data_IF_059435629574
#
_entry.id   IF_059435629574
#
_cell.length_a   1.000
_cell.length_b   1.000
_cell.length_c   1.000
_cell.angle_alpha   90.00
_cell.angle_beta   90.00
_cell.angle_gamma   90.00
#
_symmetry.space_group_name_H-M   'P 1'
#
loop_
_entity.id
_entity.type
_entity.pdbx_description
1 polymer ?
#
# COMPACT_ATOMS: atom_id res chain seq x y z
N UNK A 1 -7.02 17.41 16.04
CA UNK A 1 -7.67 16.29 15.64
C UNK A 1 -8.24 16.89 14.27
N UNK A 2 -7.41 16.61 13.13
CA UNK A 2 -7.53 17.21 11.61
C UNK A 2 -8.84 16.77 11.38
N UNK A 3 -10.30 17.27 11.43
CA UNK A 3 -11.38 16.91 10.96
C UNK A 3 -11.08 16.31 9.24
N UNK A 4 -11.31 14.89 8.48
CA UNK A 4 -11.23 14.42 7.50
C UNK A 4 -12.25 14.26 7.29
N UNK A 5 -12.59 14.81 5.83
CA UNK A 5 -14.00 14.36 4.95
C UNK A 5 -14.60 13.37 4.20
N UNK A 6 -13.49 12.64 4.19
CA UNK A 6 -13.57 11.47 2.87
C UNK A 6 -12.55 10.18 3.65
N UNK A 7 -12.31 10.22 4.85
CA UNK A 7 -11.19 9.38 5.45
C UNK A 7 -11.36 9.33 7.31
N UNK A 8 -11.66 8.53 7.44
CA UNK A 8 -11.38 7.70 8.87
C UNK A 8 -10.56 7.54 9.29
N UNK A 9 -9.43 7.79 9.88
CA UNK A 9 -7.91 7.76 11.01
C UNK A 9 -8.29 7.44 12.22
N UNK A 10 -7.85 6.30 12.54
CA UNK A 10 -7.81 5.75 14.08
C UNK A 10 -6.45 5.65 14.47
N UNK A 11 -5.61 5.02 15.72
CA UNK A 11 -4.52 4.38 16.35
C UNK A 11 -4.67 3.41 17.14
N UNK A 12 -4.34 2.53 16.64
CA UNK A 12 -3.97 0.75 17.80
C UNK A 12 -2.95 1.00 18.11
N UNK A 13 -2.54 0.99 19.19
CA UNK A 13 -0.85 1.24 19.15
C UNK A 13 -0.02 1.73 18.62
N UNK A 14 0.84 1.13 17.78
CA UNK A 14 1.73 1.93 16.78
C UNK A 14 1.22 1.78 15.48
N UNK A 15 0.22 0.94 15.37
CA UNK A 15 -0.75 0.99 13.96
C UNK A 15 -1.58 2.16 13.65
N UNK A 16 -1.24 2.98 12.80
CA UNK A 16 -1.92 4.14 12.05
C UNK A 16 -2.85 2.91 11.27
N UNK A 17 -4.23 3.42 11.07
CA UNK A 17 -5.76 2.94 10.35
C UNK A 17 -6.24 4.69 9.22
N UNK A 18 -6.31 3.71 8.45
CA UNK A 18 -6.93 4.69 7.37
C UNK A 18 -7.92 3.93 6.85
N UNK A 19 -9.04 4.49 7.18
CA UNK A 19 -10.71 3.87 6.42
C UNK A 19 -10.71 5.08 5.47
N UNK A 20 -10.92 4.52 3.66
CA UNK A 20 -11.59 5.18 2.88
C UNK A 20 -12.75 5.18 3.03
N UNK A 21 -13.67 6.47 3.15
CA UNK A 21 -14.93 6.81 3.69
C UNK A 21 -16.18 7.86 3.02
N UNK A 22 -16.07 7.17 1.77
CA UNK A 22 -17.10 7.64 0.67
C UNK A 22 -18.20 6.91 0.52
N UNK A 23 -18.52 6.00 1.32
CA UNK A 23 -19.75 5.04 0.59
C UNK A 23 -20.36 5.31 0.25
N UNK A 24 -21.26 6.65 -0.22
CA UNK A 24 -21.75 6.37 -1.55
C UNK A 24 -21.45 6.58 -3.17
N UNK A 25 -20.08 6.44 -2.78
CA UNK A 25 -19.09 6.74 -3.92
C UNK A 25 -18.36 5.31 -4.14
N UNK A 26 -18.76 4.04 -3.39
CA UNK A 26 -18.32 2.66 -3.19
C UNK A 26 -16.68 3.03 -3.32
N UNK A 27 -16.23 4.32 -2.06
CA UNK A 27 -14.75 4.70 -1.68
C UNK A 27 -14.20 5.10 -3.59
N UNK A 28 -14.42 5.29 -4.37
CA UNK A 28 -14.31 6.45 -6.00
C UNK A 28 -13.07 7.28 -5.61
N UNK A 29 -12.06 7.35 -5.98
CA UNK A 29 -11.14 8.16 -5.55
C UNK A 29 -10.95 9.44 -6.46
N UNK A 30 -11.24 10.29 -5.26
CA UNK A 30 -10.46 12.11 -6.13
C UNK A 30 -10.03 12.50 -5.22
N UNK A 31 -9.71 13.95 -5.84
CA UNK A 31 -8.70 14.67 -5.68
C UNK A 31 -8.24 14.69 -3.60
N UNK A 32 -9.57 15.43 -3.29
CA UNK A 32 -9.30 15.66 -2.01
C UNK A 32 -9.52 14.55 -0.67
N UNK A 33 -9.85 13.15 -1.17
CA UNK A 33 -9.69 11.85 -0.66
C UNK A 33 -8.51 11.08 -0.70
N UNK A 34 -7.42 11.33 -1.49
CA UNK A 34 -5.96 11.05 -2.19
C UNK A 34 -4.81 11.95 -1.39
N UNK A 35 -5.65 13.73 -1.08
CA UNK A 35 -4.39 14.36 -0.38
C UNK A 35 -4.73 14.27 0.96
N UNK A 36 -5.81 13.86 1.52
CA UNK A 36 -6.27 13.35 3.16
C UNK A 36 -5.21 12.07 3.08
N UNK A 37 -5.29 10.82 2.72
CA UNK A 37 -4.91 9.96 2.83
C UNK A 37 -2.87 9.84 2.81
N UNK A 38 -2.53 10.85 1.40
CA UNK A 38 -1.26 11.37 1.83
C UNK A 38 -0.95 12.56 3.25
N UNK A 39 -1.45 13.24 3.68
CA UNK A 39 -1.33 14.15 4.64
C UNK A 39 -1.13 12.91 5.81
N UNK A 40 -2.13 12.01 5.68
CA UNK A 40 -1.84 10.82 7.02
C UNK A 40 -0.77 10.28 7.04
N UNK A 41 -0.26 9.59 5.54
CA UNK A 41 1.16 8.58 5.33
C UNK A 41 2.11 9.95 5.99
N UNK A 42 2.44 11.13 5.10
CA UNK A 42 3.23 11.83 5.39
C UNK A 42 3.87 12.17 7.02
N UNK A 43 2.38 12.16 7.78
CA UNK A 43 2.61 12.74 9.27
C UNK A 43 3.15 11.25 9.91
N UNK A 44 2.66 10.11 9.43
CA UNK A 44 2.86 8.78 10.18
C UNK A 44 4.90 8.35 9.90
N UNK A 45 5.17 8.84 8.56
CA UNK A 45 6.19 8.72 8.42
C UNK A 45 7.47 9.73 9.44
N UNK A 46 6.39 10.85 9.57
CA UNK A 46 7.30 11.61 10.91
C UNK A 46 7.20 11.63 12.28
N UNK A 47 5.96 10.48 12.36
CA UNK A 47 5.89 10.07 13.94
C UNK A 47 6.58 8.61 14.08
N UNK A 48 7.43 9.00 15.24
CA UNK A 48 8.37 7.68 16.12
C UNK A 48 7.70 6.69 16.40
N UNK A 49 6.17 6.59 16.94
CA UNK A 49 5.17 6.28 17.66
C UNK A 49 4.64 5.11 16.88
N UNK A 50 4.38 5.67 15.53
CA UNK A 50 4.16 4.70 14.28
C UNK A 50 4.90 3.77 13.93
N UNK A 51 4.64 2.69 13.59
CA UNK A 51 5.58 1.41 12.91
C UNK A 51 4.70 0.81 12.47
N UNK A 52 3.69 1.17 11.58
CA UNK A 52 2.73 0.27 10.78
C UNK A 52 1.89 1.21 10.16
N UNK A 53 1.14 1.65 8.80
CA UNK A 53 0.10 1.99 8.48
C UNK A 53 -0.69 1.07 7.68
N UNK A 54 -2.45 0.75 8.13
CA UNK A 54 -3.33 -0.12 7.34
C UNK A 54 -4.10 1.07 6.63
N UNK A 55 -3.93 0.65 5.55
CA UNK A 55 -4.92 1.42 4.79
C UNK A 55 -6.43 0.28 4.56
N UNK A 56 -7.67 0.76 4.78
CA UNK A 56 -8.79 0.23 3.98
C UNK A 56 -9.96 0.68 3.54
N UNK A 57 -10.99 -0.07 3.32
CA UNK A 57 -12.05 0.17 2.84
C UNK A 57 -13.67 0.07 3.66
N UNK A 58 -14.50 0.10 2.92
CA UNK A 58 -15.78 -0.84 3.42
C UNK A 58 -15.69 -2.29 3.30
N UNK A 59 -16.56 -2.90 3.63
CA UNK A 59 -16.77 -4.24 3.45
C UNK A 59 -17.33 -4.45 2.32
N UNK A 60 -18.12 -3.42 1.44
CA UNK A 60 -18.33 -3.37 -0.15
C UNK A 60 -17.18 -3.25 -0.96
N UNK A 61 -16.84 -2.10 -0.46
CA UNK A 61 -15.59 -1.46 -1.80
C UNK A 61 -14.49 -1.21 -0.58
N UNK A 62 -12.93 -1.37 -1.26
CA UNK A 62 -11.82 -1.23 -0.75
C UNK A 62 -11.87 0.01 -1.58
N UNK A 63 -12.13 0.50 -2.95
CA UNK A 63 -12.01 1.65 -3.58
C UNK A 63 -12.72 1.11 -5.05
N UNK A 64 -13.59 1.26 -5.48
CA UNK A 64 -14.56 0.97 -6.87
C UNK A 64 -13.93 2.26 -7.76
N UNK A 65 -12.71 2.72 -8.44
CA UNK A 65 -12.14 3.39 -9.44
C UNK A 65 -11.95 4.82 -9.12
N UNK A 66 -12.03 5.24 -10.18
CA UNK A 66 -11.27 6.78 -9.52
C UNK A 66 -12.76 7.82 -9.71
N UNK A 67 -12.97 8.95 -9.55
CA UNK A 67 -14.08 9.73 -9.38
C UNK A 67 -14.43 10.28 -11.16
N UNK A 68 -14.89 9.73 -11.96
CA UNK A 68 -15.37 9.89 -13.25
C UNK A 68 -15.77 11.39 -13.51
N UNK A 69 -16.25 12.21 -12.88
CA UNK A 69 -16.92 13.80 -12.53
C UNK A 69 -15.78 14.35 -12.61
N UNK A 70 -14.75 14.12 -12.01
CA UNK A 70 -13.40 14.94 -11.63
C UNK A 70 -12.42 15.13 -13.25
N UNK A 71 -12.79 14.01 -14.06
CA UNK A 71 -11.88 13.94 -15.11
C UNK A 71 -12.84 14.08 -16.90
N UNK A 72 -13.98 13.56 -16.70
CA UNK A 72 -14.94 13.59 -18.05
C UNK A 72 -14.55 15.05 -19.02
N UNK A 73 -14.47 15.60 -18.54
CA UNK A 73 -13.94 17.52 -19.32
C UNK A 73 -12.84 17.55 -19.14
N UNK A 74 -11.53 17.11 -18.83
CA UNK A 74 -10.32 17.39 -18.82
C UNK A 74 -9.62 17.10 -20.12
N UNK A 75 -8.90 18.16 -21.02
CA UNK A 75 -8.33 17.40 -22.13
C UNK A 75 -6.71 17.24 -21.50
N UNK A 76 -5.90 17.11 -22.88
CA UNK A 76 -4.57 16.40 -22.54
C UNK A 76 -3.79 17.36 -22.01
N UNK A 77 -3.92 19.03 -22.70
CA UNK A 77 -3.33 19.80 -21.89
C UNK A 77 -3.13 19.69 -20.34
N UNK A 78 -3.85 19.81 -20.08
CA UNK A 78 -5.08 20.06 -18.43
C UNK A 78 -4.03 18.59 -17.76
N UNK A 79 -4.40 17.49 -18.29
CA UNK A 79 -3.87 16.36 -17.58
C UNK A 79 -2.47 16.06 -17.34
N UNK A 80 -1.81 16.39 -18.34
CA UNK A 80 -0.68 16.62 -18.85
C UNK A 80 0.25 17.74 -18.00
N UNK A 81 -0.22 18.69 -17.98
CA UNK A 81 0.75 19.96 -17.23
C UNK A 81 -0.06 20.37 -15.60
N UNK A 82 -0.65 19.99 -15.12
CA UNK A 82 -1.00 19.17 -13.78
C UNK A 82 -0.52 18.15 -13.25
N UNK A 83 -0.72 16.99 -14.16
CA UNK A 83 0.05 15.76 -13.55
C UNK A 83 -0.94 15.48 -12.21
N UNK A 84 -1.78 15.40 -11.86
CA UNK A 84 -2.96 15.28 -10.99
C UNK A 84 -2.57 13.92 -10.06
N UNK A 85 -1.94 12.72 -10.72
CA UNK A 85 -1.68 11.56 -10.02
C UNK A 85 -0.18 11.55 -9.68
N UNK A 86 0.69 12.38 -10.15
CA UNK A 86 1.90 12.57 -9.74
C UNK A 86 1.96 12.72 -7.81
N UNK A 87 1.47 13.35 -7.18
CA UNK A 87 1.41 13.78 -6.00
C UNK A 87 0.83 12.13 -5.66
N UNK A 88 0.14 11.08 -6.33
CA UNK A 88 -0.16 10.16 -5.64
C UNK A 88 0.75 9.19 -5.33
N UNK A 89 1.69 9.59 -6.13
CA UNK A 89 3.38 8.55 -6.19
C UNK A 89 3.74 8.61 -4.86
N UNK A 90 3.65 9.74 -4.20
CA UNK A 90 3.88 10.21 -2.69
C UNK A 90 3.32 9.42 -1.85
N UNK A 91 2.17 8.53 -1.95
CA UNK A 91 1.87 7.45 -0.81
C UNK A 91 2.73 6.04 -0.97
N UNK A 92 2.59 6.31 -2.54
CA UNK A 92 3.76 4.69 -2.40
C UNK A 92 5.41 5.17 -1.84
N UNK A 93 5.93 6.61 -1.87
CA UNK A 93 7.09 6.45 -1.21
C UNK A 93 7.05 6.87 -0.11
N UNK A 94 6.22 6.40 0.96
CA UNK A 94 6.16 6.19 2.51
C UNK A 94 6.75 4.98 2.92
N UNK A 95 7.89 5.81 3.99
CA UNK A 95 8.55 5.02 4.36
C UNK A 95 8.11 4.06 5.65
N UNK A 96 7.20 4.23 6.18
CA UNK A 96 6.82 3.60 7.11
C UNK A 96 5.57 2.56 6.66
N UNK A 97 6.25 0.96 6.57
CA UNK A 97 5.26 -0.15 6.05
C UNK A 97 3.75 0.24 5.92
N UNK A 98 3.34 -0.37 5.06
CA UNK A 98 1.90 -0.14 4.95
C UNK A 98 1.08 -1.62 4.21
N UNK A 99 0.00 -2.02 5.00
CA UNK A 99 -0.51 -2.85 4.30
C UNK A 99 -2.41 -2.77 3.75
N UNK A 100 -2.24 -2.80 2.56
CA UNK A 100 -4.12 -2.59 2.63
C UNK A 100 -4.64 -4.17 2.75
N UNK A 101 -6.12 -3.43 3.63
CA UNK A 101 -7.15 -4.12 4.23
C UNK A 101 -8.18 -4.22 3.13
N UNK A 102 -7.76 -5.30 1.91
CA UNK A 102 -9.27 -5.15 0.66
C UNK A 102 -10.33 -5.86 0.62
N UNK A 103 -11.32 -5.62 0.99
CA UNK A 103 -12.60 -6.10 0.95
C UNK A 103 -13.77 -6.00 -0.21
N UNK A 104 -14.22 -6.65 -0.84
CA UNK A 104 -14.93 -6.28 -2.10
C UNK A 104 -14.34 -5.40 -3.35
N UNK A 105 -14.65 -4.30 -3.88
CA UNK A 105 -13.88 -3.50 -5.14
C UNK A 105 -13.15 -3.18 -5.09
N UNK A 106 -11.84 -3.33 -5.33
CA UNK A 106 -10.77 -2.74 -5.89
C UNK A 106 -10.43 -2.72 -7.42
N UNK A 107 -10.84 -1.78 -7.54
CA UNK A 107 -10.88 -1.47 -9.02
C UNK A 107 -10.68 0.00 -9.92
N UNK A 108 -9.50 -0.42 -10.67
CA UNK A 108 -9.00 0.83 -11.42
C UNK A 108 -7.97 1.38 -10.18
N UNK A 109 -7.77 2.80 -10.02
CA UNK A 109 -7.35 3.73 -9.20
C UNK A 109 -7.35 3.01 -7.45
N UNK A 110 -8.53 2.30 -7.62
CA UNK A 110 -8.74 1.48 -6.09
C UNK A 110 -7.77 -0.01 -6.39
N UNK A 111 -7.35 -0.66 -7.20
CA UNK A 111 -6.71 -1.17 -7.28
C UNK A 111 -4.61 -1.06 -7.68
N UNK A 112 -4.92 0.22 -8.02
CA UNK A 112 -3.61 0.86 -8.35
C UNK A 112 -3.37 1.50 -6.62
N UNK A 113 -4.47 2.09 -6.03
CA UNK A 113 -3.74 2.33 -4.33
C UNK A 113 -3.50 1.21 -3.63
N UNK A 114 -4.14 0.33 -3.56
CA UNK A 114 -3.75 -1.37 -3.10
C UNK A 114 -2.60 -1.43 -3.43
N UNK A 115 -1.81 -1.46 -4.30
CA UNK A 115 -0.60 -2.07 -5.04
C UNK A 115 0.43 -0.51 -4.80
N UNK A 116 0.45 0.43 -3.86
CA UNK A 116 0.93 1.02 -3.66
C UNK A 116 1.48 0.70 -2.27
N UNK A 117 0.63 -0.14 -1.35
CA UNK A 117 1.44 -0.60 -0.21
C UNK A 117 2.28 -1.68 -0.51
N UNK A 118 2.69 -2.12 0.92
CA UNK A 118 4.12 -2.88 0.58
C UNK A 118 3.10 -4.29 0.87
N UNK A 119 2.42 -4.80 1.14
CA UNK A 119 1.29 -6.01 1.20
C UNK A 119 -0.14 -5.89 1.03
N UNK A 120 -0.84 -6.69 0.38
CA UNK A 120 -1.70 -6.44 0.30
C UNK A 120 -2.49 -7.70 0.67
N UNK A 121 -3.81 -8.00 2.09
CA UNK A 121 -4.02 -9.14 2.60
C UNK A 121 -5.53 -8.54 1.99
N UNK A 122 -6.31 -9.74 1.51
CA UNK A 122 -7.38 -9.69 0.84
C UNK A 122 -8.51 -10.42 1.42
N UNK A 123 -9.85 -10.32 1.61
CA UNK A 123 -10.93 -11.16 2.04
C UNK A 123 -10.83 -12.21 0.33
N UNK A 124 -11.87 -12.92 0.49
CA UNK A 124 -12.35 -13.41 0.03
C UNK A 124 -13.27 -13.38 -1.27
N UNK A 125 -13.91 -12.13 -0.61
CA UNK A 125 -14.94 -11.22 -1.75
C UNK A 125 -14.41 -10.44 -2.05
N UNK A 126 -12.85 -10.42 -2.31
CA UNK A 126 -12.05 -9.31 -2.67
C UNK A 126 -12.38 -9.23 -4.49
N UNK A 127 -12.50 -8.52 -5.22
CA UNK A 127 -12.34 -8.31 -6.89
C UNK A 127 -11.43 -7.22 -7.46
N UNK A 128 -10.39 -7.44 -8.18
CA UNK A 128 -9.28 -6.78 -8.84
C UNK A 128 -9.67 -6.33 -10.07
N UNK A 129 -9.23 -5.46 -10.37
CA UNK A 129 -9.29 -4.89 -12.28
C UNK A 129 -9.02 -3.62 -12.25
N UNK A 130 -8.47 -3.45 -13.36
CA UNK A 130 -8.23 -2.39 -14.35
C UNK A 130 -8.82 -2.42 -15.50
N UNK A 131 -10.29 -1.76 -15.53
CA UNK A 131 -11.68 -1.59 -16.17
C UNK A 131 -11.25 -0.36 -17.18
N UNK A 132 -10.26 0.36 -16.84
CA UNK A 132 -10.45 2.06 -17.56
C UNK A 132 -10.34 1.66 -19.11
N UNK A 133 -9.91 0.41 -19.98
CA UNK A 133 -10.29 0.25 -20.96
C UNK A 133 -11.88 0.75 -21.46
N UNK A 134 -12.42 0.24 -20.46
CA UNK A 134 -14.28 0.57 -20.97
C UNK A 134 -13.88 1.92 -21.12
N UNK A 135 -13.49 2.35 -20.84
CA UNK A 135 -14.02 4.22 -20.18
C UNK A 135 -13.15 4.96 -21.65
N UNK A 136 -12.20 3.98 -22.37
CA UNK A 136 -11.18 4.74 -23.49
C UNK A 136 -10.32 5.76 -23.31
N UNK A 137 -9.70 4.47 -21.82
CA UNK A 137 -8.49 5.62 -20.75
C UNK A 137 -7.61 3.75 -20.71
N UNK A 138 -6.65 4.37 -20.25
CA UNK A 138 -5.48 3.29 -19.48
C UNK A 138 -5.08 3.29 -18.04
N UNK A 139 -5.18 2.57 -17.33
CA UNK A 139 -4.27 2.81 -15.94
C UNK A 139 -3.68 3.78 -15.46
N UNK A 140 -3.54 5.00 -15.00
CA UNK A 140 -2.93 6.53 -14.90
C UNK A 140 -2.16 6.58 -13.95
N UNK A 141 -1.79 5.62 -13.03
CA UNK A 141 -1.53 5.66 -11.13
C UNK A 141 -0.55 4.44 -10.79
N UNK A 142 -0.40 3.97 -11.82
CA UNK A 142 1.04 2.95 -12.20
C UNK A 142 0.27 1.73 -12.34
N UNK A 143 -0.92 1.48 -12.84
CA UNK A 143 -1.83 0.42 -12.96
C UNK A 143 -0.96 -0.65 -13.85
N UNK A 144 -0.71 -0.48 -15.35
CA UNK A 144 -0.01 -0.92 -16.30
C UNK A 144 1.55 -1.38 -15.47
N UNK A 145 2.34 -0.75 -14.93
CA UNK A 145 3.44 -0.91 -14.22
C UNK A 145 3.71 -1.59 -13.07
N UNK A 146 2.82 -1.52 -11.94
CA UNK A 146 2.77 -2.81 -10.61
C UNK A 146 2.23 -3.95 -11.16
N UNK A 147 1.31 -4.24 -11.62
CA UNK A 147 0.60 -5.29 -12.08
C UNK A 147 1.18 -6.02 -12.62
N UNK A 148 1.67 -5.44 -13.59
CA UNK A 148 2.70 -6.62 -14.80
C UNK A 148 3.56 -6.52 -13.81
N UNK A 149 4.52 -5.96 -13.21
CA UNK A 149 5.44 -6.92 -12.06
C UNK A 149 5.38 -7.80 -11.31
N UNK A 150 3.67 -7.62 -10.75
CA UNK A 150 2.86 -8.36 -9.84
C UNK A 150 2.73 -10.02 -10.47
N UNK A 151 1.95 -9.68 -11.26
CA UNK A 151 1.16 -10.75 -11.77
C UNK A 151 2.02 -10.91 -13.56
N UNK A 152 2.86 -10.64 -13.84
CA UNK A 152 3.46 -11.06 -15.43
C UNK A 152 2.67 -10.55 -16.50
N UNK A 153 3.08 -10.27 -17.85
CA UNK A 153 2.44 -10.16 -19.07
C UNK A 153 1.19 -10.35 -19.17
N UNK A 154 1.03 -11.99 -19.34
CA UNK A 154 0.05 -12.45 -19.47
C UNK A 154 -1.64 -11.92 -19.27
N UNK A 155 -1.34 -12.14 -17.30
CA UNK A 155 -2.86 -11.78 -16.80
C UNK A 155 -2.58 -10.04 -16.78
N UNK A 156 -1.74 -9.28 -16.84
CA UNK A 156 -1.71 -7.99 -16.98
C UNK A 156 -2.47 -7.31 -18.25
N UNK A 157 -1.90 -8.00 -19.56
CA UNK A 157 -3.14 -7.50 -20.51
C UNK A 157 -4.28 -8.38 -20.62
N UNK A 158 -3.95 -9.51 -19.78
CA UNK A 158 -6.08 -9.57 -19.89
C UNK A 158 -7.21 -8.86 -18.99
N UNK A 159 -6.54 -8.35 -17.77
CA UNK A 159 -6.86 -7.86 -16.82
C UNK A 159 -7.09 -6.10 -17.77
N UNK A 160 -6.23 -5.35 -18.36
CA UNK A 160 -6.33 -4.15 -18.50
C UNK A 160 -6.59 -4.23 -20.02
N UNK A 161 -6.77 -5.07 -20.79
CA UNK A 161 -7.39 -4.44 -22.07
C UNK A 161 -8.56 -5.39 -22.44
N UNK A 162 -9.05 -6.06 -21.45
CA UNK A 162 -10.35 -6.59 -21.63
C UNK A 162 -11.53 -6.02 -20.17
N UNK A 163 -10.73 -5.70 -18.98
CA UNK A 163 -11.44 -4.94 -18.11
C UNK A 163 -11.74 -5.91 -17.12
N UNK A 164 -11.57 -7.17 -17.53
CA UNK A 164 -12.46 -8.51 -16.38
C UNK A 164 -11.85 -7.89 -15.08
N UNK A 165 -12.66 -8.77 -13.88
CA UNK A 165 -12.35 -8.47 -12.49
C UNK A 165 -11.57 -9.85 -11.72
N UNK A 166 -10.29 -9.82 -11.60
CA UNK A 166 -9.86 -10.83 -11.12
C UNK A 166 -10.03 -11.00 -9.30
N UNK A 167 -10.59 -12.36 -9.15
CA UNK A 167 -11.23 -12.53 -7.72
C UNK A 167 -9.78 -12.54 -6.74
N UNK A 168 -10.24 -13.15 -5.28
CA UNK A 168 -8.85 -13.02 -4.47
C UNK A 168 -7.92 -13.94 -4.72
N UNK A 169 -8.40 -15.54 -4.70
CA UNK A 169 -7.60 -16.55 -4.83
C UNK A 169 -6.87 -16.37 -6.37
N UNK A 170 -7.33 -15.50 -7.17
CA UNK A 170 -6.32 -15.37 -8.53
C UNK A 170 -5.34 -14.40 -8.51
N UNK A 171 -5.82 -13.22 -7.49
CA UNK A 171 -4.69 -12.55 -7.53
C UNK A 171 -3.37 -12.98 -6.38
N UNK A 172 -3.63 -14.08 -5.22
CA UNK A 172 -2.84 -14.58 -4.44
C UNK A 172 -2.25 -15.97 -5.62
N UNK A 173 -2.40 -16.54 -6.20
CA UNK A 173 -1.91 -17.28 -7.14
C UNK A 173 -0.99 -16.88 -8.09
N UNK A 174 -1.19 -15.38 -8.39
CA UNK A 174 -0.64 -14.95 -9.27
C UNK A 174 0.58 -13.86 -8.95
N UNK A 175 0.47 -13.55 -7.55
CA UNK A 175 1.22 -12.86 -6.67
C UNK A 175 1.15 -11.44 -6.67
N UNK A 176 0.11 -10.62 -6.91
CA UNK A 176 -0.46 -9.53 -6.56
C UNK A 176 -1.24 -10.09 -4.75
N UNK A 177 -1.38 -10.75 -4.21
CA UNK A 177 -2.08 -10.61 -3.18
C UNK A 177 -1.22 -11.55 -2.08
N UNK A 178 -1.13 -11.12 -0.80
CA UNK A 178 0.17 -11.36 -0.11
C UNK A 178 -0.74 -12.89 0.80
N UNK A 179 -1.58 -12.65 1.28
CA UNK A 179 -2.99 -13.59 2.17
C UNK A 179 -4.56 -13.21 1.09
N UNK A 180 -4.65 -14.53 1.38
CA UNK A 180 -6.58 -14.67 1.16
C UNK A 180 -6.95 -14.73 2.81
N UNK A 181 -8.09 -14.75 3.14
CA UNK A 181 -8.79 -15.01 4.33
C UNK A 181 -10.49 -14.70 4.47
N UNK A 182 -11.00 -15.32 4.97
CA UNK A 182 -12.49 -14.82 5.30
C UNK A 182 -13.02 -13.75 5.35
N UNK A 183 -14.35 -13.22 5.08
CA UNK A 183 -14.46 -11.58 4.98
C UNK A 183 -14.76 -11.25 7.14
N UNK A 184 -14.68 -12.57 7.93
CA UNK A 184 -15.19 -12.11 9.20
C UNK A 184 -13.56 -12.15 10.03
N UNK A 185 -12.32 -12.73 9.20
CA UNK A 185 -10.89 -12.88 9.60
C UNK A 185 -10.18 -11.94 9.02
N UNK A 186 -11.13 -10.71 8.24
CA UNK A 186 -10.07 -9.95 7.12
C UNK A 186 -8.94 -9.07 8.42
N UNK A 187 -10.38 -8.54 9.63
CA UNK A 187 -9.39 -7.25 9.95
C UNK A 187 -8.85 -8.20 11.32
N UNK A 188 -8.82 -9.00 11.90
CA UNK A 188 -8.07 -9.98 12.75
C UNK A 188 -6.16 -9.93 12.21
N UNK A 189 -6.45 -10.61 11.25
CA UNK A 189 -5.49 -10.98 10.26
C UNK A 189 -4.22 -10.08 10.00
N UNK A 190 -5.46 -9.19 9.99
CA UNK A 190 -4.44 -7.94 9.05
C UNK A 190 -3.95 -7.05 10.39
N UNK A 191 -4.62 -6.81 11.44
CA UNK A 191 -4.23 -6.25 12.61
C UNK A 191 -3.05 -6.95 13.34
N UNK A 192 -3.05 -7.95 13.21
CA UNK A 192 -1.98 -9.48 13.44
C UNK A 192 -0.89 -8.65 12.85
N UNK A 193 -0.85 -8.53 11.38
CA UNK A 193 0.29 -8.52 10.80
C UNK A 193 0.93 -6.99 10.25
N UNK A 194 -0.13 -6.31 10.59
CA UNK A 194 0.47 -4.69 11.29
C UNK A 194 1.10 -4.46 12.83
N UNK A 195 0.48 -5.28 13.71
CA UNK A 195 1.14 -5.22 14.65
C UNK A 195 2.56 -6.05 15.09
N UNK A 196 2.27 -6.88 14.29
CA UNK A 196 3.99 -7.92 13.98
C UNK A 196 5.01 -6.64 13.66
N UNK A 197 4.40 -6.20 12.46
CA UNK A 197 5.63 -5.37 11.81
C UNK A 197 5.88 -3.25 12.42
N UNK A 198 4.95 -3.59 13.00
CA UNK A 198 5.08 -2.43 14.18
C UNK A 198 5.49 -2.37 15.49
N UNK A 199 5.56 -3.98 15.74
CA UNK A 199 6.55 -4.00 16.86
C UNK A 199 7.78 -4.82 16.80
N UNK A 200 7.95 -4.48 15.21
CA UNK A 200 9.85 -4.79 15.16
C UNK A 200 10.40 -3.04 14.90
N UNK A 201 11.77 -3.33 14.79
CA UNK A 201 12.79 -2.30 14.72
C UNK A 201 12.27 -1.37 13.52
N UNK A 202 11.79 0.15 14.18
CA UNK A 202 11.34 0.61 12.92
C UNK A 202 12.48 1.35 11.72
N UNK A 203 13.87 1.17 12.35
CA UNK A 203 15.10 1.46 11.08
C UNK A 203 15.10 0.00 10.62
N UNK A 204 15.06 -0.95 10.98
CA UNK A 204 14.88 -2.21 10.04
C UNK A 204 13.98 -2.55 9.31
N UNK A 205 12.58 -2.24 9.66
CA UNK A 205 11.72 -2.56 9.07
C UNK A 205 12.03 -1.37 7.33
N UNK A 206 12.06 0.05 8.11
CA UNK A 206 12.06 1.43 6.53
C UNK A 206 13.33 0.82 5.79
N UNK A 207 14.46 0.20 6.27
CA UNK A 207 15.70 -0.65 5.33
C UNK A 207 15.63 -1.44 4.54
N UNK A 208 14.42 -2.80 5.31
CA UNK A 208 14.05 -3.48 4.36
C UNK A 208 12.84 -3.31 3.23
N UNK A 209 11.80 -2.46 3.74
CA UNK A 209 11.22 -2.25 2.64
C UNK A 209 12.17 -1.42 1.18
N UNK A 210 12.44 -0.12 1.92
CA UNK A 210 13.49 0.34 0.88
C UNK A 210 14.73 -0.91 0.11
N UNK A 211 15.11 -1.95 0.42
CA UNK A 211 15.84 -2.91 -0.16
C UNK A 211 14.67 -3.72 -0.92
N UNK A 212 13.99 -4.18 -1.05
CA UNK A 212 12.50 -4.79 -1.54
C UNK A 212 11.97 -3.94 -2.58
N UNK A 213 11.83 -2.78 -2.55
CA UNK A 213 11.24 -2.03 -3.16
C UNK A 213 12.46 -1.23 -4.41
N UNK A 214 13.86 -1.31 -4.26
CA UNK A 214 14.67 -1.07 -5.12
C UNK A 214 15.23 -2.19 -5.79
N UNK A 215 14.76 -3.61 -5.66
CA UNK A 215 14.81 -4.84 -6.58
C UNK A 215 13.93 -4.20 -7.62
N UNK A 216 12.82 -3.98 -7.68
CA UNK A 216 12.25 -2.99 -8.58
C UNK A 216 12.66 -1.96 -9.95
N UNK A 217 13.81 -1.78 -9.60
CA UNK A 217 14.75 -0.29 -9.96
C UNK A 217 15.75 -0.45 -10.32
N UNK A 218 16.58 -1.68 -10.39
CA UNK A 218 17.76 -1.49 -10.63
C UNK A 218 17.77 -3.15 -11.45
N UNK A 219 18.96 -3.24 -11.91
CA UNK A 219 19.49 -5.11 -11.99
C UNK A 219 19.96 -5.87 -10.66
N UNK A 220 20.26 -6.84 -10.92
CA UNK A 220 20.04 -7.83 -9.61
C UNK A 220 22.12 -7.22 -9.19
N UNK A 221 22.49 -7.34 -9.25
CA UNK A 221 24.06 -7.12 -8.60
C UNK A 221 23.87 -6.09 -7.87
N UNK A 222 23.50 -4.71 -8.74
CA UNK A 222 23.60 -3.29 -8.32
C UNK A 222 22.63 -3.07 -6.99
N UNK A 223 21.28 -4.12 -7.03
CA UNK A 223 20.42 -4.33 -5.91
C UNK A 223 20.90 -5.05 -4.66
N UNK A 224 21.56 -5.95 -4.98
CA UNK A 224 22.77 -7.07 -3.71
C UNK A 224 23.75 -5.92 -3.38
N UNK A 225 24.48 -5.48 -3.97
CA UNK A 225 25.42 -4.35 -3.41
C UNK A 225 24.71 -3.24 -2.43
N UNK A 226 23.91 -2.82 -3.17
CA UNK A 226 23.02 -1.28 -2.33
C UNK A 226 22.22 -2.18 -1.00
N UNK A 227 21.67 -3.29 -0.97
CA UNK A 227 21.72 -4.07 -0.47
C UNK A 227 22.83 -4.21 1.05
N UNK A 228 23.90 -5.07 0.74
CA UNK A 228 24.75 -4.98 1.86
C UNK A 228 25.19 -3.77 2.34
N UNK A 229 25.13 -2.58 1.42
CA UNK A 229 25.53 -1.76 2.11
C UNK A 229 24.81 -0.98 3.46
N UNK A 230 23.26 -0.91 2.92
CA UNK A 230 22.21 -0.71 3.97
C UNK A 230 22.31 -1.82 5.21
N UNK A 231 22.37 -3.17 5.15
CA UNK A 231 22.97 -3.71 6.47
C UNK A 231 23.64 -4.21 7.01
N UNK A 232 25.09 -3.59 5.95
CA UNK A 232 26.48 -2.97 6.88
C UNK A 232 25.92 -1.98 7.53
N UNK A 233 25.03 -0.74 6.99
CA UNK A 233 24.64 0.46 8.22
C UNK A 233 24.06 -0.28 9.19
N UNK A 234 23.22 -1.01 9.29
CA UNK A 234 22.18 -0.82 10.43
C UNK A 234 23.33 -1.36 11.61
N UNK A 235 23.97 -1.69 11.67
CA UNK A 235 25.23 -2.20 13.08
C UNK A 235 25.89 -1.57 13.75
N UNK A 236 25.42 -0.24 12.87
CA UNK A 236 25.50 1.32 13.88
C UNK A 236 24.66 1.81 14.79
N UNK A 237 23.57 1.00 14.65
CA UNK A 237 22.16 1.11 15.47
C UNK A 237 22.28 0.12 16.60
N UNK A 238 21.46 1.41 17.62
CA UNK A 238 21.40 1.05 18.75
C UNK A 238 19.99 -0.77 18.72
N UNK A 239 19.15 -0.32 17.91
CA UNK A 239 18.47 -1.55 17.59
C UNK A 239 18.91 -2.31 17.13
N UNK A 240 19.98 -2.59 16.15
CA UNK A 240 21.00 -4.31 15.73
C UNK A 240 21.40 -4.42 17.07
N UNK A 241 22.04 -3.59 17.87
CA UNK A 241 23.03 -4.19 19.55
C UNK A 241 21.74 -5.11 20.53
N UNK A 242 20.60 -4.31 20.31
CA UNK A 242 19.45 -4.29 21.35
C UNK A 242 18.91 -5.93 20.26
N UNK A 243 18.20 -6.08 19.83
CA UNK A 243 18.00 -7.28 18.83
C UNK A 243 18.47 -8.24 18.70
N UNK A 244 20.12 -8.44 18.79
CA UNK A 244 21.10 -8.87 18.52
C UNK A 244 20.94 -9.64 20.32
N UNK A 245 21.38 -8.91 21.05
CA UNK A 245 21.43 -8.88 22.68
C UNK A 245 20.49 -10.00 23.01
N UNK A 246 19.39 -9.75 22.55
CA UNK A 246 17.84 -10.03 23.37
C UNK A 246 17.73 -11.24 22.96
N UNK A 247 18.18 -11.52 21.36
CA UNK A 247 18.61 -12.93 20.86
C UNK A 247 19.08 -13.88 21.67
N UNK A 248 20.49 -13.84 21.80
CA UNK A 248 21.52 -14.56 22.54
C UNK A 248 20.81 -14.73 24.61
N UNK A 249 20.27 -13.68 24.69
CA UNK A 249 20.12 -14.13 26.06
C UNK A 249 18.46 -14.45 26.59
N UNK A 250 17.82 -15.00 25.20
CA UNK A 250 16.69 -15.41 24.95
C UNK A 250 15.55 -14.56 25.61
N UNK A 251 15.33 -13.00 25.18
CA UNK A 251 14.87 -12.14 25.80
C UNK A 251 13.80 -11.51 24.81
N UNK A 252 12.49 -11.13 24.72
CA UNK A 252 12.20 -10.04 24.05
C UNK A 252 12.97 -8.66 23.95
N UNK A 253 13.29 -8.04 22.96
CA UNK A 253 14.18 -6.96 22.55
C UNK A 253 12.65 -5.90 22.81
N UNK A 254 13.86 -4.78 23.58
CA UNK A 254 13.14 -3.18 23.66
C UNK A 254 13.93 -2.37 23.11
N UNK A 255 13.21 -2.22 21.23
CA UNK A 255 13.31 -1.14 20.71
C UNK A 255 13.38 0.35 21.34
N UNK A 256 14.58 1.19 20.44
CA UNK A 256 14.21 2.68 21.05
C UNK A 256 12.73 2.81 20.14
N UNK A 257 12.28 3.69 20.94
CA UNK A 257 11.10 4.40 20.00
C UNK A 257 10.79 6.13 19.80
N UNK A 258 11.92 6.37 20.28
CA UNK A 258 12.33 7.74 20.56
C UNK A 258 13.63 8.45 19.72
N UNK A 259 13.65 9.26 19.04
CA UNK A 259 15.42 9.77 18.84
C UNK A 259 14.74 10.90 19.64
#
# INVERSE_FOLDING_TARGET
MSDFENILVSQEGRVKVVQLNRPKALNALNMPLMLEVLSVCQAADRDETVGCIVLKGSEKAFAAGADITEMADKDFEHMYGVNPFGEWDKIGQTRTPMVASVSGFALGGGCELAMMCDMIIASTTAKFGQPEITLGIIPGAGGTQRLTKAVGKAKAMDLCLTGRFMGAEEAERSGLVARVVEPDALEAEVMKAANTIAGQSKVATVAGKDAVNRAFETGLTEGIGAERRVFAGLFSTHDQKEGMAAFMEKRTPVWKRDR
#
